data_IF_380866368709
#
_entry.id   IF_380866368709
#
_cell.length_a   1.000
_cell.length_b   1.000
_cell.length_c   1.000
_cell.angle_alpha   90.00
_cell.angle_beta   90.00
_cell.angle_gamma   90.00
#
_symmetry.space_group_name_H-M   'P 1'
#
loop_
_entity.id
_entity.type
_entity.pdbx_description
1 polymer ?
#
# COMPACT_ATOMS: atom_id res chain seq x y z
N UNK A 1 16.89 -8.02 21.75
CA UNK A 1 15.66 -6.60 20.82
C UNK A 1 15.77 -6.98 19.38
N UNK A 2 14.79 -7.05 19.03
CA UNK A 2 14.56 -7.09 17.49
C UNK A 2 14.34 -5.85 16.94
N UNK A 3 15.24 -5.13 15.72
CA UNK A 3 14.92 -3.99 15.59
C UNK A 3 13.27 -3.43 14.49
N UNK A 4 13.11 -2.23 14.88
CA UNK A 4 12.00 -2.19 14.79
C UNK A 4 11.50 -2.02 12.84
N UNK A 5 12.81 -1.93 12.44
CA UNK A 5 13.07 -1.73 10.79
C UNK A 5 12.94 -2.93 10.30
N UNK A 6 12.66 -4.11 10.39
CA UNK A 6 12.40 -5.10 10.11
C UNK A 6 11.53 -5.82 9.96
N UNK A 7 10.48 -5.77 10.24
CA UNK A 7 9.01 -6.39 10.64
C UNK A 7 8.54 -6.38 9.57
N UNK A 8 8.37 -7.93 8.91
CA UNK A 8 7.71 -8.21 7.61
C UNK A 8 5.96 -8.52 8.32
N UNK A 9 5.28 -8.15 7.16
CA UNK A 9 3.40 -8.42 7.64
C UNK A 9 3.43 -9.65 6.34
N UNK A 10 2.82 -10.87 6.38
CA UNK A 10 2.34 -11.38 5.75
C UNK A 10 0.90 -11.13 4.87
N UNK A 11 0.74 -11.23 3.59
CA UNK A 11 -0.63 -11.35 3.64
C UNK A 11 -0.82 -12.19 2.06
N UNK A 12 -2.16 -12.27 2.01
CA UNK A 12 -2.48 -13.66 1.06
C UNK A 12 -3.53 -12.57 0.40
N UNK A 13 -3.53 -12.42 -0.95
CA UNK A 13 -3.78 -11.91 -1.84
C UNK A 13 -4.82 -13.06 -2.90
N UNK A 14 -6.03 -12.61 -3.08
CA UNK A 14 -6.31 -13.29 -4.65
C UNK A 14 -7.17 -12.31 -5.49
N UNK A 15 -6.25 -13.31 -6.65
CA UNK A 15 -6.53 -12.48 -7.71
C UNK A 15 -6.76 -12.95 -8.66
N UNK A 16 -7.69 -12.15 -9.98
CA UNK A 16 -8.51 -12.74 -10.60
C UNK A 16 -6.81 -13.56 -11.99
N UNK A 17 -7.65 -14.32 -12.53
CA UNK A 17 -6.19 -15.41 -13.40
C UNK A 17 -5.50 -15.09 -14.26
N UNK A 18 -6.15 -14.44 -15.06
CA UNK A 18 -5.76 -13.42 -16.14
C UNK A 18 -4.54 -12.83 -15.55
N UNK A 19 -5.06 -11.61 -14.32
CA UNK A 19 -3.86 -10.83 -14.09
C UNK A 19 -2.93 -11.66 -13.28
N UNK A 20 -2.78 -12.69 -12.54
CA UNK A 20 -1.76 -13.60 -11.76
C UNK A 20 -0.89 -14.27 -13.11
N UNK A 21 -1.47 -14.57 -14.53
CA UNK A 21 -0.59 -15.06 -15.32
C UNK A 21 -0.01 -14.23 -15.94
N UNK A 22 -0.74 -12.70 -16.05
CA UNK A 22 -0.17 -11.70 -16.81
C UNK A 22 1.46 -11.21 -15.75
N UNK A 23 1.02 -11.39 -14.31
CA UNK A 23 2.28 -10.82 -13.07
C UNK A 23 3.40 -11.80 -13.40
N UNK A 24 3.49 -13.11 -13.75
CA UNK A 24 3.90 -13.85 -13.78
C UNK A 24 4.83 -14.12 -15.17
N UNK A 25 4.13 -13.71 -15.96
CA UNK A 25 5.11 -13.57 -17.40
C UNK A 25 5.75 -12.18 -16.99
N UNK A 26 5.12 -10.98 -17.00
CA UNK A 26 6.32 -9.64 -16.27
C UNK A 26 7.45 -9.90 -15.48
N UNK A 27 6.93 -10.95 -14.18
CA UNK A 27 8.08 -11.30 -13.46
C UNK A 27 9.59 -12.29 -14.18
N UNK A 28 8.86 -12.89 -14.53
CA UNK A 28 9.60 -13.92 -15.39
C UNK A 28 10.52 -13.19 -16.65
N UNK A 29 9.92 -11.96 -16.95
CA UNK A 29 10.89 -11.33 -18.22
C UNK A 29 11.72 -10.35 -17.67
N UNK A 30 11.23 -9.68 -16.46
CA UNK A 30 12.17 -8.80 -15.39
C UNK A 30 13.02 -9.67 -14.90
N UNK A 31 13.15 -11.33 -14.61
CA UNK A 31 14.41 -12.06 -13.86
C UNK A 31 13.89 -12.05 -11.87
N UNK A 32 12.53 -11.53 -12.09
CA UNK A 32 12.30 -11.56 -10.36
C UNK A 32 11.00 -12.45 -9.90
N UNK A 33 10.97 -12.55 -8.52
CA UNK A 33 9.92 -13.14 -8.12
C UNK A 33 8.98 -12.66 -8.15
N UNK A 34 7.37 -13.24 -8.49
CA UNK A 34 6.20 -12.60 -8.60
C UNK A 34 6.03 -11.59 -6.73
N UNK A 35 6.73 -12.01 -5.93
CA UNK A 35 6.40 -11.42 -4.56
C UNK A 35 7.38 -9.92 -4.89
N UNK A 36 8.28 -10.21 -5.40
CA UNK A 36 9.14 -8.95 -5.67
C UNK A 36 8.37 -7.63 -6.58
N UNK A 37 8.00 -8.25 -7.48
CA UNK A 37 7.03 -7.24 -8.63
C UNK A 37 5.66 -6.50 -7.91
N UNK A 38 5.15 -7.67 -6.91
CA UNK A 38 4.18 -7.00 -6.22
C UNK A 38 4.97 -6.07 -5.00
N UNK A 39 5.86 -6.33 -4.39
CA UNK A 39 6.16 -5.13 -3.84
C UNK A 39 7.18 -3.88 -4.73
N UNK A 40 7.21 -4.12 -5.46
CA UNK A 40 7.60 -2.95 -6.32
C UNK A 40 6.56 -1.89 -6.75
N UNK A 41 5.18 -2.58 -7.18
CA UNK A 41 3.94 -1.85 -7.28
C UNK A 41 3.70 -1.40 -6.44
N UNK A 42 3.65 -2.19 -5.37
CA UNK A 42 2.92 -1.45 -4.05
C UNK A 42 3.90 -0.41 -3.30
N UNK A 43 5.18 -0.24 -3.33
CA UNK A 43 6.05 1.10 -3.15
C UNK A 43 5.61 1.79 -3.94
N UNK A 44 5.82 1.75 -5.25
CA UNK A 44 5.75 3.04 -6.13
C UNK A 44 4.54 3.48 -6.06
N UNK A 45 3.75 2.92 -5.93
CA UNK A 45 2.03 3.28 -5.47
C UNK A 45 1.59 4.22 -4.52
N UNK A 46 2.56 3.49 -3.29
CA UNK A 46 2.45 4.14 -1.81
C UNK A 46 3.49 5.99 -2.35
N UNK A 47 4.52 5.72 -2.95
CA UNK A 47 5.51 6.92 -3.21
C UNK A 47 4.46 7.72 -4.26
N UNK A 48 3.73 7.28 -5.35
CA UNK A 48 2.94 8.25 -5.87
C UNK A 48 2.09 9.17 -5.10
N UNK A 49 1.22 8.25 -4.28
CA UNK A 49 0.25 8.82 -3.34
C UNK A 49 1.09 9.90 -2.24
N UNK A 50 1.95 9.84 -1.67
CA UNK A 50 2.37 10.67 -0.84
C UNK A 50 3.37 12.13 -1.79
N UNK A 51 3.68 11.78 -3.05
CA UNK A 51 3.89 12.79 -3.59
C UNK A 51 2.40 13.67 -4.18
N UNK A 52 1.18 13.28 -4.23
CA UNK A 52 -0.44 13.29 -4.04
C UNK A 52 -0.49 14.61 -3.82
N UNK A 53 -0.15 15.96 -3.84
CA UNK A 53 -0.68 17.01 -2.97
C UNK A 53 -2.40 17.01 -3.10
N UNK A 54 -3.07 16.80 -3.64
CA UNK A 54 -4.22 16.71 -3.56
C UNK A 54 -4.64 15.28 -2.41
N UNK A 55 -4.08 14.23 -2.76
CA UNK A 55 -4.68 13.23 -1.93
C UNK A 55 -3.90 13.89 -0.16
N UNK A 56 -3.04 14.01 -0.21
CA UNK A 56 -2.58 14.59 1.03
C UNK A 56 -3.18 15.81 1.96
N UNK A 57 -3.82 16.80 0.92
CA UNK A 57 -5.28 17.40 1.65
C UNK A 57 -5.87 16.90 1.58
N UNK A 58 -6.78 16.00 1.16
CA UNK A 58 -8.27 15.44 1.35
C UNK A 58 -7.50 14.05 2.61
N UNK A 59 -6.63 13.72 2.83
CA UNK A 59 -6.28 12.89 4.06
C UNK A 59 -6.34 13.79 5.33
N UNK A 60 -5.04 14.99 5.10
CA UNK A 60 -5.80 15.60 6.24
C UNK A 60 -6.66 16.42 6.52
N UNK A 61 -7.63 16.91 5.71
CA UNK A 61 -8.97 16.84 5.77
C UNK A 61 -9.95 15.95 6.84
N UNK A 62 -9.21 14.22 6.03
CA UNK A 62 -10.13 13.40 6.97
C UNK A 62 -9.57 13.17 8.24
N UNK A 63 -8.79 13.48 8.27
CA UNK A 63 -8.14 13.14 9.59
C UNK A 63 -8.51 14.19 11.15
N UNK A 64 -8.55 15.47 10.26
CA UNK A 64 -8.99 16.55 11.10
C UNK A 64 -10.67 16.40 11.53
N UNK A 65 -11.65 16.19 10.37
CA UNK A 65 -12.60 15.44 10.34
C UNK A 65 -13.06 14.43 11.60
N UNK A 66 -12.14 13.69 11.30
CA UNK A 66 -12.30 11.96 12.56
C UNK A 66 -11.89 12.41 13.82
N UNK A 67 -10.98 13.55 13.82
CA UNK A 67 -10.80 14.10 15.37
C UNK A 67 -11.98 15.04 16.21
N UNK A 68 -12.72 15.89 15.12
CA UNK A 68 -13.73 16.25 15.61
C UNK A 68 -14.83 15.39 15.85
N UNK A 69 -15.02 14.28 15.09
CA UNK A 69 -16.38 13.64 15.60
C UNK A 69 -15.93 12.55 16.79
N UNK A 70 -14.58 12.17 17.03
CA UNK A 70 -14.31 11.67 18.17
C UNK A 70 -14.24 12.93 19.39
N UNK A 71 -13.91 13.66 19.84
CA UNK A 71 -14.27 14.73 20.52
C UNK A 71 -15.69 14.91 20.79
N UNK A 72 -16.20 15.15 19.70
CA UNK A 72 -17.89 15.42 19.97
C UNK A 72 -18.83 14.10 20.60
N UNK A 73 -18.34 12.71 20.27
CA UNK A 73 -18.31 11.55 20.78
C UNK A 73 -18.00 10.82 22.43
N UNK A 74 -16.99 12.01 22.38
CA UNK A 74 -16.27 11.64 23.67
C UNK A 74 -16.85 12.14 24.70
N UNK A 75 -18.21 13.25 24.74
CA UNK A 75 -18.78 13.78 25.79
C UNK A 75 -19.80 13.17 26.26
#
# INVERSE_FOLDING_TARGET
MKDPKTTTKALTLRLPVDQAEALEAIAGVDEVSINEEIRRAISAHIEARRQDEAFRKRLRTSIERNREILERLAR
#
